data_IF_450747420587
#
_entry.id   IF_450747420587
#
_cell.length_a   1.000
_cell.length_b   1.000
_cell.length_c   1.000
_cell.angle_alpha   90.00
_cell.angle_beta   90.00
_cell.angle_gamma   90.00
#
_symmetry.space_group_name_H-M   'P 1'
#
loop_
_entity.id
_entity.type
_entity.pdbx_description
1 polymer ?
#
# COMPACT_ATOMS: atom_id res chain seq x y z
N UNK A 1 27.89 -3.64 -2.26
CA UNK A 1 26.77 -4.51 -1.25
C UNK A 1 25.70 -4.65 -1.87
N UNK A 2 25.42 -6.19 -1.76
CA UNK A 2 24.35 -7.25 -2.16
C UNK A 2 23.50 -6.74 -1.51
N UNK A 3 22.01 -6.57 -2.14
CA UNK A 3 20.72 -6.44 -1.26
C UNK A 3 20.51 -7.75 -0.64
N UNK A 4 19.82 -8.06 0.66
CA UNK A 4 19.85 -9.18 1.83
C UNK A 4 18.78 -9.83 0.95
N UNK A 5 18.83 -10.19 -0.06
CA UNK A 5 17.45 -10.96 -1.01
C UNK A 5 16.58 -12.10 0.38
N UNK A 6 16.90 -12.03 1.38
CA UNK A 6 16.54 -12.63 2.30
C UNK A 6 15.44 -11.67 3.51
N UNK A 7 15.09 -10.98 3.25
CA UNK A 7 14.10 -10.13 4.48
C UNK A 7 12.74 -9.99 4.09
N UNK A 8 12.22 -10.41 2.65
CA UNK A 8 10.90 -10.48 1.87
C UNK A 8 9.69 -10.25 3.01
N UNK A 9 10.15 -11.75 3.82
CA UNK A 9 9.04 -12.62 4.37
C UNK A 9 9.49 -12.71 5.97
N UNK A 10 9.63 -11.99 6.90
CA UNK A 10 9.44 -11.77 8.18
C UNK A 10 8.27 -12.14 8.90
N UNK A 11 8.37 -13.29 9.41
CA UNK A 11 7.06 -13.49 9.94
C UNK A 11 7.04 -12.68 10.90
N UNK A 12 5.85 -12.27 11.73
CA UNK A 12 5.60 -11.58 13.22
C UNK A 12 6.77 -11.95 14.12
N UNK A 13 6.45 -13.13 13.97
CA UNK A 13 7.16 -13.86 14.94
C UNK A 13 9.14 -13.79 14.94
N UNK A 14 9.82 -13.43 14.22
CA UNK A 14 10.63 -13.22 13.48
C UNK A 14 11.28 -11.61 13.52
N UNK A 15 10.07 -10.65 14.19
CA UNK A 15 10.50 -9.18 14.34
C UNK A 15 11.25 -9.29 15.74
N UNK A 16 12.38 -8.84 15.60
CA UNK A 16 12.83 -8.08 17.35
C UNK A 16 12.16 -7.54 17.79
N UNK A 17 12.64 -7.44 19.23
CA UNK A 17 11.48 -6.76 20.20
C UNK A 17 11.48 -5.09 19.84
N UNK A 18 12.60 -4.30 19.40
CA UNK A 18 12.72 -3.14 18.52
C UNK A 18 11.44 -2.94 17.48
N UNK A 19 11.19 -3.81 16.89
CA UNK A 19 10.82 -3.59 15.60
C UNK A 19 9.08 -4.11 15.87
N UNK A 20 9.30 -4.69 16.81
CA UNK A 20 7.72 -5.07 17.21
C UNK A 20 7.35 -3.57 17.95
N UNK A 21 8.12 -3.09 19.21
CA UNK A 21 7.39 -1.84 19.40
C UNK A 21 7.56 -0.77 18.51
N UNK A 22 8.11 -0.89 17.83
CA UNK A 22 7.88 0.59 16.84
C UNK A 22 6.44 0.05 15.88
N UNK A 23 6.52 -1.09 15.05
CA UNK A 23 5.02 -1.65 14.75
C UNK A 23 4.01 -1.15 15.94
N UNK A 24 3.98 -1.51 16.99
CA UNK A 24 2.84 -1.38 17.51
C UNK A 24 2.37 0.39 18.13
N UNK A 25 3.61 1.35 18.07
CA UNK A 25 3.83 2.75 18.09
C UNK A 25 2.74 3.35 16.81
N UNK A 26 3.51 2.86 15.70
CA UNK A 26 2.68 2.61 14.43
C UNK A 26 1.36 2.59 14.27
N UNK A 27 0.71 1.66 15.10
CA UNK A 27 -0.63 1.09 14.86
C UNK A 27 -1.70 2.17 15.92
N UNK A 28 -0.65 2.52 17.32
CA UNK A 28 -1.24 3.71 17.76
C UNK A 28 -1.76 4.66 17.64
N UNK A 29 -0.90 5.30 16.37
CA UNK A 29 -1.05 6.23 15.65
C UNK A 29 -2.56 6.57 14.44
N UNK A 30 -3.05 4.85 14.61
CA UNK A 30 -4.57 4.94 14.03
C UNK A 30 -5.65 5.85 14.42
N UNK A 31 -6.34 6.53 14.08
CA UNK A 31 -7.04 7.45 14.74
C UNK A 31 -7.95 8.09 14.15
N UNK A 32 -8.42 7.57 12.57
CA UNK A 32 -8.91 7.77 11.68
C UNK A 32 -8.80 6.55 10.25
N UNK A 33 -9.77 6.14 9.54
CA UNK A 33 -9.52 5.53 8.34
C UNK A 33 -7.93 5.89 7.61
N UNK A 34 -8.10 6.54 6.89
CA UNK A 34 -6.48 7.33 6.50
C UNK A 34 -5.17 6.78 6.91
N UNK A 35 -5.63 7.55 8.39
CA UNK A 35 -4.07 6.77 8.89
C UNK A 35 -3.76 5.32 9.46
N UNK A 36 -4.96 4.30 9.57
CA UNK A 36 -4.96 3.11 9.40
C UNK A 36 -4.69 2.44 8.11
N UNK A 37 -5.33 3.21 7.17
CA UNK A 37 -4.79 2.39 5.57
C UNK A 37 -3.42 2.89 5.62
N UNK A 38 -2.79 3.74 5.91
CA UNK A 38 -1.20 4.15 5.86
C UNK A 38 -0.63 3.10 6.45
N UNK A 39 -1.11 2.63 7.66
CA UNK A 39 -0.64 1.32 8.46
C UNK A 39 -0.63 0.07 7.31
N UNK A 40 -2.22 -0.25 6.63
CA UNK A 40 -2.19 -1.65 6.51
C UNK A 40 -1.22 -1.18 5.01
N UNK A 41 -0.70 -0.35 4.77
CA UNK A 41 -0.05 -0.43 3.24
C UNK A 41 1.96 -0.91 3.68
N UNK A 42 2.42 -0.29 4.83
CA UNK A 42 3.45 -0.74 5.59
C UNK A 42 3.36 -2.05 5.98
N UNK A 43 2.46 -2.44 6.71
CA UNK A 43 2.29 -3.96 6.98
C UNK A 43 2.90 -4.69 5.71
N UNK A 44 1.63 -4.22 5.29
CA UNK A 44 1.47 -4.86 3.62
C UNK A 44 3.37 -5.39 2.77
N UNK A 45 4.32 -4.53 2.87
CA UNK A 45 5.44 -4.37 3.01
C UNK A 45 6.11 -4.86 3.83
N UNK A 46 6.19 -5.13 4.97
CA UNK A 46 6.59 -5.68 6.25
C UNK A 46 6.30 -7.29 6.04
N UNK A 47 5.42 -7.62 5.30
CA UNK A 47 4.78 -8.99 5.07
C UNK A 47 5.22 -10.06 4.14
N UNK A 48 5.62 -8.57 3.11
CA UNK A 48 6.12 -9.06 1.78
C UNK A 48 5.03 -9.21 0.76
N UNK A 49 3.65 -8.84 1.10
CA UNK A 49 2.74 -8.49 0.11
C UNK A 49 3.24 -7.69 -1.00
N UNK A 50 3.69 -6.39 -0.62
CA UNK A 50 3.69 -5.30 -1.09
C UNK A 50 5.66 -5.20 -1.64
N UNK A 51 5.62 -4.89 -2.65
CA UNK A 51 7.37 -4.31 -2.99
C UNK A 51 7.70 -3.14 -2.07
N UNK A 52 6.52 -1.90 -2.10
CA UNK A 52 6.99 -1.19 -1.73
C UNK A 52 5.57 -0.08 -1.39
N UNK A 53 5.11 0.90 -0.98
CA UNK A 53 4.00 1.95 -0.51
C UNK A 53 4.62 3.26 -0.38
N UNK A 54 3.58 3.93 -1.02
CA UNK A 54 3.33 5.43 -0.94
C UNK A 54 2.42 5.87 -0.17
N UNK A 55 3.43 6.56 0.81
CA UNK A 55 2.56 7.12 2.62
C UNK A 55 2.57 8.40 2.19
N UNK A 56 1.18 9.16 2.61
CA UNK A 56 1.57 10.37 2.61
C UNK A 56 1.95 11.27 4.13
N UNK A 57 2.66 11.99 4.10
CA UNK A 57 3.66 12.07 5.27
C UNK A 57 2.72 12.87 6.53
N UNK A 58 2.50 11.65 7.58
CA UNK A 58 2.26 12.34 8.82
C UNK A 58 3.34 12.49 9.88
N UNK A 59 3.65 13.43 10.55
CA UNK A 59 4.43 13.76 11.66
C UNK A 59 5.09 12.41 12.37
N UNK A 60 6.05 11.91 12.04
CA UNK A 60 6.91 10.98 12.86
C UNK A 60 6.55 10.03 12.65
N UNK A 61 5.96 9.69 11.29
CA UNK A 61 6.59 7.89 10.76
C UNK A 61 7.36 7.45 10.55
N UNK A 62 7.87 8.46 9.72
CA UNK A 62 9.43 8.34 9.01
C UNK A 62 10.30 7.53 9.98
N UNK A 63 10.68 8.01 11.35
CA UNK A 63 11.72 7.26 12.50
C UNK A 63 11.05 6.05 13.28
N UNK A 64 9.81 5.67 12.71
CA UNK A 64 9.48 4.70 12.99
C UNK A 64 9.25 3.51 11.55
N UNK A 65 9.87 3.97 11.08
CA UNK A 65 9.69 3.29 9.40
C UNK A 65 11.59 2.52 9.34
N UNK A 66 12.36 3.95 9.78
CA UNK A 66 13.39 3.34 9.93
C UNK A 66 14.08 2.29 11.26
N UNK A 67 13.33 2.32 11.88
CA UNK A 67 13.43 1.33 13.02
C UNK A 67 12.82 -0.03 12.71
N UNK A 68 11.56 -0.16 11.56
CA UNK A 68 11.36 -1.21 10.99
C UNK A 68 12.18 -1.96 9.91
N UNK A 69 13.69 -1.17 9.52
CA UNK A 69 14.12 -1.53 8.74
C UNK A 69 13.66 -1.29 7.51
N UNK A 70 12.79 -0.69 7.57
CA UNK A 70 12.35 0.71 6.06
C UNK A 70 13.50 1.54 5.55
N UNK A 71 13.44 1.72 3.97
CA UNK A 71 13.99 2.95 3.47
C UNK A 71 13.11 3.16 3.10
N UNK A 72 12.90 4.86 3.56
CA UNK A 72 12.17 5.83 3.07
C UNK A 72 13.14 6.69 2.18
N UNK A 73 12.22 7.36 1.62
CA UNK A 73 12.75 8.44 0.49
C UNK A 73 11.41 9.34 0.26
N UNK A 74 11.30 10.39 0.92
CA UNK A 74 10.89 11.47 0.76
C UNK A 74 10.36 12.03 -0.90
N UNK A 75 9.31 12.47 -1.00
CA UNK A 75 8.93 12.55 -2.14
C UNK A 75 8.67 14.27 -2.13
N UNK A 76 8.60 14.97 -3.10
CA UNK A 76 8.25 16.49 -2.90
C UNK A 76 6.69 17.00 -2.85
N UNK A 77 5.70 16.02 -2.84
CA UNK A 77 4.46 15.99 -3.10
C UNK A 77 4.23 15.60 -1.26
N UNK A 78 4.66 15.57 -0.40
CA UNK A 78 4.12 15.70 1.09
C UNK A 78 3.87 14.16 1.47
N UNK A 79 4.74 13.19 0.84
CA UNK A 79 4.72 11.67 0.76
C UNK A 79 6.22 11.19 1.29
N UNK A 80 5.62 9.56 1.40
CA UNK A 80 7.15 8.82 1.53
C UNK A 80 7.11 7.89 0.94
N UNK A 81 7.74 6.92 -0.25
CA UNK A 81 8.23 5.93 -0.89
C UNK A 81 9.26 4.88 0.24
N UNK A 82 8.14 4.25 0.58
CA UNK A 82 8.74 2.67 1.48
C UNK A 82 9.12 1.42 1.20
N UNK A 83 10.32 1.15 0.94
CA UNK A 83 10.40 -0.19 0.71
C UNK A 83 11.52 -1.16 1.69
N UNK A 84 12.04 -2.22 1.33
CA UNK A 84 13.31 -2.91 1.80
C UNK A 84 14.11 -2.59 0.88
N UNK A 85 14.07 -2.11 -0.23
CA UNK A 85 15.18 -2.09 -1.34
C UNK A 85 14.87 -1.04 -1.40
N UNK A 86 16.23 -0.10 -1.74
CA UNK A 86 16.73 1.90 -1.63
C UNK A 86 16.54 1.87 -3.53
N UNK A 87 16.67 1.03 -3.93
CA UNK A 87 16.54 1.46 -5.52
C UNK A 87 15.07 1.37 -6.31
N UNK A 88 13.96 0.43 -5.58
CA UNK A 88 13.09 0.44 -5.85
C UNK A 88 12.20 1.87 -4.74
N UNK A 89 12.53 2.15 -3.66
CA UNK A 89 12.14 3.19 -2.73
C UNK A 89 12.04 4.42 -3.39
N UNK A 90 13.61 5.15 -4.33
CA UNK A 90 13.83 5.63 -5.27
C UNK A 90 12.71 5.80 -6.35
N UNK A 91 13.05 4.89 -7.00
CA UNK A 91 12.40 4.86 -8.58
C UNK A 91 10.95 4.78 -8.37
N UNK A 92 10.41 4.75 -7.17
CA UNK A 92 8.91 5.10 -6.78
C UNK A 92 9.28 6.52 -6.76
N UNK A 93 9.60 7.23 -5.73
CA UNK A 93 9.16 8.56 -5.82
C UNK A 93 9.44 9.32 -6.72
N UNK A 94 10.50 8.76 -7.96
CA UNK A 94 10.99 9.98 -8.79
C UNK A 94 9.61 9.05 -9.83
N UNK A 95 8.61 8.43 -9.86
CA UNK A 95 7.75 7.81 -10.84
C UNK A 95 6.84 9.06 -10.21
N UNK A 96 6.29 8.76 -8.83
CA UNK A 96 5.21 9.85 -8.43
C UNK A 96 5.72 11.11 -8.45
N UNK A 97 7.35 11.83 -8.02
CA UNK A 97 7.12 13.21 -8.00
C UNK A 97 7.02 13.47 -9.60
N UNK A 98 7.46 12.36 -10.78
CA UNK A 98 7.14 12.79 -12.51
C UNK A 98 6.12 12.88 -12.94
N UNK A 99 5.10 12.23 -12.04
CA UNK A 99 3.70 11.86 -12.71
C UNK A 99 2.50 12.38 -12.13
N UNK A 100 2.71 12.44 -10.84
CA UNK A 100 1.26 13.27 -9.90
C UNK A 100 1.58 14.38 -9.82
N UNK A 101 0.28 15.68 -10.35
CA UNK A 101 0.42 16.46 -10.10
C UNK A 101 0.36 16.98 -11.65
N UNK A 102 0.39 16.58 -12.70
CA UNK A 102 0.52 16.21 -14.65
C UNK A 102 -0.59 16.27 -14.77
N UNK A 103 -0.69 17.33 -15.87
CA UNK A 103 -2.28 17.41 -16.47
C UNK A 103 -2.45 16.33 -17.44
N UNK A 104 -1.45 15.50 -18.00
CA UNK A 104 -1.19 14.32 -18.83
C UNK A 104 -0.53 13.17 -18.38
N UNK A 105 -0.86 12.32 -17.76
CA UNK A 105 -1.12 10.77 -17.52
C UNK A 105 0.33 9.91 -18.44
N UNK A 106 1.44 9.47 -17.78
CA UNK A 106 2.40 8.75 -18.46
C UNK A 106 2.39 7.55 -18.18
N UNK A 107 1.79 7.02 -18.85
CA UNK A 107 1.46 5.65 -18.77
C UNK A 107 2.27 4.38 -18.05
N UNK A 108 3.55 4.66 -18.72
CA UNK A 108 4.93 3.91 -18.55
C UNK A 108 5.08 4.17 -17.30
N UNK A 109 5.48 5.17 -16.45
CA UNK A 109 5.72 5.31 -15.09
C UNK A 109 4.37 5.25 -14.28
N UNK A 110 3.01 5.52 -14.73
CA UNK A 110 1.44 4.91 -13.67
C UNK A 110 1.79 3.48 -13.91
N UNK A 111 2.34 2.75 -15.43
CA UNK A 111 2.17 0.81 -14.52
C UNK A 111 3.68 0.97 -13.63
N UNK A 112 4.99 1.36 -14.19
CA UNK A 112 5.75 0.74 -13.11
C UNK A 112 5.30 1.54 -11.33
N UNK A 113 4.56 2.53 -11.19
CA UNK A 113 3.83 2.86 -9.72
C UNK A 113 3.17 1.80 -9.58
N UNK A 114 2.16 1.22 -10.25
CA UNK A 114 1.58 0.40 -9.98
C UNK A 114 1.74 -0.99 -9.53
N UNK A 115 3.19 -1.30 -10.37
CA UNK A 115 3.99 -2.40 -9.90
C UNK A 115 4.61 -2.62 -8.77
N UNK A 116 5.20 -1.35 -8.22
CA UNK A 116 5.87 -1.57 -7.20
C UNK A 116 4.73 -1.45 -5.72
N UNK A 117 3.68 -0.98 -6.14
CA UNK A 117 2.66 -0.60 -5.08
C UNK A 117 2.37 -2.46 -4.68
N UNK A 118 2.61 -3.12 -5.88
CA UNK A 118 2.26 -4.55 -5.78
C UNK A 118 0.61 -4.64 -6.35
N UNK A 119 0.25 -3.86 -7.13
CA UNK A 119 -1.21 -4.06 -8.14
C UNK A 119 -1.23 -5.22 -9.00
N UNK A 120 -2.47 -6.13 -8.88
CA UNK A 120 -2.08 -6.76 -10.13
C UNK A 120 -2.36 -5.86 -11.37
N UNK A 121 -1.89 -6.57 -12.74
CA UNK A 121 -1.75 -5.51 -13.73
C UNK A 121 -3.04 -5.64 -14.39
N UNK A 122 -4.07 -6.92 -14.30
CA UNK A 122 -5.29 -5.79 -14.51
C UNK A 122 -5.98 -4.76 -13.88
N UNK A 123 -5.44 -4.65 -12.67
CA UNK A 123 -5.79 -3.01 -12.41
C UNK A 123 -5.10 -1.97 -12.23
N UNK A 124 -4.22 -2.37 -12.66
CA UNK A 124 -3.22 -1.48 -13.12
C UNK A 124 -3.30 -0.79 -14.46
N UNK A 125 -4.13 -1.86 -15.04
CA UNK A 125 -4.09 -1.60 -16.94
C UNK A 125 -5.05 -0.81 -16.49
N UNK A 126 -6.58 -1.05 -15.59
CA UNK A 126 -7.97 -0.54 -15.42
C UNK A 126 -7.66 1.10 -14.75
N UNK A 127 -7.10 1.43 -13.89
CA UNK A 127 -6.91 2.63 -13.92
C UNK A 127 -6.28 3.33 -14.71
N UNK A 128 -5.17 3.08 -15.58
CA UNK A 128 -4.82 4.08 -16.54
C UNK A 128 -5.49 4.22 -17.55
N UNK A 129 -6.41 3.20 -17.70
CA UNK A 129 -7.19 3.21 -19.14
C UNK A 129 -8.91 4.57 -18.67
N UNK A 130 -9.21 4.14 -17.21
CA UNK A 130 -9.75 5.06 -17.05
C UNK A 130 -9.47 6.47 -17.04
N UNK A 131 -8.55 6.71 -16.26
CA UNK A 131 -7.83 8.17 -16.11
C UNK A 131 -7.78 8.94 -17.70
N UNK A 132 -7.14 8.12 -18.35
CA UNK A 132 -6.92 8.67 -19.78
C UNK A 132 -8.39 9.20 -20.19
N UNK A 133 -9.17 7.92 -20.04
CA UNK A 133 -10.63 8.42 -20.23
C UNK A 133 -11.36 9.50 -19.60
N UNK A 134 -11.37 9.86 -18.60
CA UNK A 134 -11.81 11.33 -17.67
C UNK A 134 -10.68 11.72 -16.62
N UNK A 135 -10.10 12.66 -17.30
CA UNK A 135 -8.84 13.19 -16.44
C UNK A 135 -9.36 14.37 -15.37
N UNK A 136 -9.03 13.71 -13.87
CA UNK A 136 -9.58 14.67 -13.21
C UNK A 136 -11.13 14.38 -12.42
N UNK A 137 -11.53 13.12 -12.80
CA UNK A 137 -12.46 12.07 -11.54
C UNK A 137 -12.11 11.79 -10.82
N UNK A 138 -12.76 11.55 -9.78
CA UNK A 138 -12.20 10.57 -8.76
C UNK A 138 -12.51 9.29 -9.01
N UNK A 139 -11.69 8.19 -8.41
CA UNK A 139 -10.79 7.01 -9.07
C UNK A 139 -12.15 6.02 -9.21
N UNK A 140 -12.98 5.76 -9.74
CA UNK A 140 -14.17 5.43 -9.70
C UNK A 140 -13.89 3.78 -8.56
N UNK A 141 -14.69 3.65 -7.84
CA UNK A 141 -14.64 2.84 -6.93
C UNK A 141 -15.52 1.61 -7.57
N UNK A 142 -14.64 0.23 -8.02
CA UNK A 142 -15.13 -0.60 -8.22
C UNK A 142 -16.60 -0.75 -7.91
N UNK A 143 -18.04 -1.36 -8.70
CA UNK A 143 -19.03 -1.73 -8.01
C UNK A 143 -18.85 -3.06 -7.86
N UNK A 144 -17.67 -3.77 -6.50
CA UNK A 144 -17.92 -4.91 -5.86
C UNK A 144 -19.31 -5.25 -5.54
N UNK A 145 -20.14 -6.40 -6.08
CA UNK A 145 -21.41 -6.76 -5.18
C UNK A 145 -21.41 -6.48 -3.63
N UNK A 146 -22.39 -6.58 -2.91
CA UNK A 146 -22.49 -6.13 -1.41
C UNK A 146 -22.67 -7.22 -0.99
N UNK A 147 -22.52 -8.73 -1.57
CA UNK A 147 -22.03 -10.22 -1.00
C UNK A 147 -21.07 -10.69 -1.77
N UNK A 148 -20.13 -11.07 -1.43
CA UNK A 148 -19.31 -11.85 -1.72
C UNK A 148 -19.05 -12.38 -0.20
N UNK A 149 -19.66 -13.89 -1.00
CA UNK A 149 -19.43 -15.29 -0.18
C UNK A 149 -18.04 -15.42 0.56
N UNK A 150 -18.31 -15.25 1.96
CA UNK A 150 -16.96 -15.18 2.78
C UNK A 150 -16.25 -14.04 2.98
N UNK A 151 -16.46 -12.90 2.44
CA UNK A 151 -15.90 -11.42 2.63
C UNK A 151 -16.81 -10.54 2.90
N UNK A 152 -17.07 -10.36 3.62
CA UNK A 152 -17.85 -8.51 3.71
C UNK A 152 -16.96 -7.53 2.67
N UNK A 153 -17.95 -7.05 2.11
CA UNK A 153 -17.62 -6.24 0.83
C UNK A 153 -16.87 -4.90 1.61
N UNK A 154 -17.28 -4.08 2.55
CA UNK A 154 -16.91 -2.70 3.48
C UNK A 154 -14.95 -3.12 3.42
N UNK A 155 -14.62 -4.45 3.03
CA UNK A 155 -13.21 -4.53 3.82
C UNK A 155 -12.41 -3.94 2.31
N UNK A 156 -12.83 -3.72 1.17
CA UNK A 156 -12.26 -3.80 -0.44
C UNK A 156 -12.25 -2.45 -0.99
N UNK A 157 -13.33 -1.40 -0.61
CA UNK A 157 -13.46 0.09 -1.14
C UNK A 157 -12.25 0.67 -1.62
N UNK A 158 -11.43 0.60 -0.77
CA UNK A 158 -9.92 1.78 -1.22
C UNK A 158 -8.78 0.63 -1.94
N UNK A 159 -9.24 -0.67 -2.50
CA UNK A 159 -8.65 -1.25 -3.14
C UNK A 159 -8.55 -0.88 -4.98
N UNK A 160 -8.06 -0.44 -5.76
CA UNK A 160 -7.98 -0.38 -7.21
C UNK A 160 -8.03 -1.89 -7.83
N UNK A 161 -9.84 -2.35 -8.24
CA UNK A 161 -9.92 -3.33 -8.82
C UNK A 161 -10.16 -3.31 -10.16
N UNK A 162 -9.97 -4.15 -10.81
CA UNK A 162 -10.74 -4.46 -12.30
C UNK A 162 -11.91 -4.93 -12.50
N UNK A 163 -12.99 -4.75 -13.23
CA UNK A 163 -13.81 -5.17 -13.89
C UNK A 163 -13.88 -6.27 -14.61
N UNK A 164 -14.44 -7.58 -14.03
CA UNK A 164 -13.93 -8.89 -14.45
C UNK A 164 -13.00 -9.42 -13.31
N UNK A 165 -11.92 -9.26 -13.02
CA UNK A 165 -10.88 -10.07 -12.21
C UNK A 165 -11.05 -9.73 -10.75
N UNK A 166 -12.02 -8.65 -10.43
CA UNK A 166 -12.01 -8.51 -9.07
C UNK A 166 -12.05 -9.67 -8.13
N UNK A 167 -12.76 -10.41 -8.10
CA UNK A 167 -12.47 -11.47 -7.16
C UNK A 167 -10.76 -12.32 -6.76
N UNK A 168 -10.26 -12.70 -8.07
CA UNK A 168 -9.27 -13.13 -7.81
C UNK A 168 -8.29 -12.27 -7.54
N UNK A 169 -8.28 -10.71 -8.26
CA UNK A 169 -7.49 -9.73 -7.49
C UNK A 169 -7.64 -9.28 -5.43
N UNK A 170 -8.51 -9.67 -5.20
CA UNK A 170 -9.14 -9.73 -3.69
C UNK A 170 -8.06 -11.15 -2.99
N UNK A 171 -8.46 -11.82 -4.02
CA UNK A 171 -7.58 -13.39 -3.31
C UNK A 171 -6.35 -12.86 -3.48
N UNK A 172 -5.56 -12.54 -4.29
CA UNK A 172 -4.22 -12.06 -4.59
C UNK A 172 -3.82 -11.29 -3.84
N UNK A 173 -4.32 -10.84 -3.39
CA UNK A 173 -3.57 -8.95 -2.93
C UNK A 173 -4.25 -8.43 -1.66
N UNK A 174 -5.64 -8.12 -1.88
CA UNK A 174 -6.24 -7.22 -0.63
C UNK A 174 -6.58 -8.31 0.53
N UNK A 175 -6.93 -9.74 0.70
CA UNK A 175 -7.45 -10.38 1.75
C UNK A 175 -5.94 -10.58 2.42
N UNK A 176 -4.42 -11.16 1.59
CA UNK A 176 -3.48 -11.46 2.14
C UNK A 176 -3.07 -9.96 3.53
N UNK A 177 -3.35 -8.63 2.89
CA UNK A 177 -2.87 -7.49 3.45
C UNK A 177 -3.96 -7.07 4.52
N UNK A 178 -5.28 -7.75 4.22
CA UNK A 178 -6.19 -7.53 5.36
C UNK A 178 -5.79 -8.76 6.54
N UNK A 179 -5.42 -9.43 6.28
CA UNK A 179 -4.84 -10.68 7.14
C UNK A 179 -3.76 -10.42 8.19
N UNK A 180 -2.47 -9.76 6.89
CA UNK A 180 -1.65 -9.49 7.51
C UNK A 180 -1.73 -8.05 8.97
N UNK A 181 -2.63 -7.34 8.13
CA UNK A 181 -3.14 -5.90 9.20
C UNK A 181 -3.66 -6.57 10.27
N UNK A 182 -4.82 -7.28 10.36
CA UNK A 182 -4.92 -7.68 11.54
C UNK A 182 -4.34 -8.99 12.54
N UNK A 183 -2.85 -9.30 12.16
CA UNK A 183 -2.08 -10.00 13.11
C UNK A 183 -0.89 -8.86 13.31
N UNK A 184 -0.29 -8.17 12.34
CA UNK A 184 0.59 -7.06 12.91
C UNK A 184 -0.15 -5.72 13.40
N UNK A 185 -1.18 -5.01 13.02
CA UNK A 185 -1.72 -3.84 13.59
C UNK A 185 -3.07 -3.80 13.82
N UNK A 186 -3.39 -4.46 14.61
CA UNK A 186 -4.91 -4.72 15.18
C UNK A 186 -5.98 -3.77 14.99
N UNK A 187 -5.52 -2.78 15.45
CA UNK A 187 -6.22 -1.36 16.22
C UNK A 187 -6.38 -0.75 14.56
N UNK A 188 -5.34 -0.66 13.70
CA UNK A 188 -5.60 -0.17 12.27
C UNK A 188 -6.84 -1.07 11.32
N UNK A 189 -6.40 -2.57 11.82
CA UNK A 189 -7.71 -3.59 11.38
C UNK A 189 -9.14 -3.05 12.00
N UNK A 190 -9.05 -3.21 13.09
CA UNK A 190 -10.71 -2.09 14.00
C UNK A 190 -11.01 -1.43 12.98
N UNK A 191 -10.25 -0.04 12.75
CA UNK A 191 -11.05 1.18 12.57
C UNK A 191 -10.80 0.42 10.50
N UNK A 192 -10.14 0.03 10.09
CA UNK A 192 -10.45 -0.15 8.22
C UNK A 192 -12.26 -0.81 8.08
N UNK A 193 -12.89 -1.66 9.07
CA UNK A 193 -13.56 -2.70 9.34
C UNK A 193 -14.78 -1.93 9.83
N UNK A 194 -14.70 -0.61 10.61
CA UNK A 194 -15.39 -0.46 11.55
C UNK A 194 -16.28 1.08 10.70
N UNK A 195 -15.70 1.65 9.42
CA UNK A 195 -16.19 2.92 8.70
C UNK A 195 -16.58 1.95 6.99
#
# INVERSE_FOLDING_TARGET
>A
MTPNKNRYVQSFAQLSDEEKAALARLDETSSDVVNASCVMNIVGVMAGIKPAAYIEVRDGYAPLLEQLGLICVSTQHEGIAVSYDAQLATQLAMDIQTTWGKKQLDRAAETRIGKALGYPESAIEHFIVRFAAAPGEESPMVEVPDTIPDMPHENFVQFILSPGHYLDEIRAYAKPLEEATHIYAPRSYEIIIED
#
